data_IF_721329706148
#
_entry.id   IF_721329706148
#
_cell.length_a   1.000
_cell.length_b   1.000
_cell.length_c   1.000
_cell.angle_alpha   90.00
_cell.angle_beta   90.00
_cell.angle_gamma   90.00
#
_symmetry.space_group_name_H-M   'P 1'
#
loop_
_entity.id
_entity.type
_entity.pdbx_description
1 polymer ?
#
# COMPACT_ATOMS: atom_id res chain seq x y z
N UNK A 1 -24.30 -3.14 8.33
CA UNK A 1 -24.52 -3.49 6.68
C UNK A 1 -25.05 -2.20 5.93
N UNK A 2 -26.23 -1.80 6.19
CA UNK A 2 -27.32 -0.85 5.59
C UNK A 2 -26.43 0.44 5.97
N UNK A 3 -26.02 1.01 7.23
CA UNK A 3 -25.25 2.27 6.99
C UNK A 3 -24.16 2.72 6.28
N UNK A 4 -23.10 1.42 6.15
CA UNK A 4 -22.12 1.61 5.23
C UNK A 4 -22.34 1.70 3.95
N UNK A 5 -23.38 0.61 3.24
CA UNK A 5 -23.60 0.90 1.83
C UNK A 5 -24.40 2.18 1.82
N UNK A 6 -25.09 2.93 2.83
CA UNK A 6 -25.94 4.19 2.76
C UNK A 6 -24.87 5.31 2.61
N UNK A 7 -23.88 5.49 3.46
CA UNK A 7 -22.54 6.12 3.59
C UNK A 7 -21.82 5.86 1.95
N UNK A 8 -21.61 5.00 1.60
CA UNK A 8 -20.85 4.93 0.38
C UNK A 8 -21.50 5.48 -1.08
N UNK A 9 -22.87 4.91 -0.45
CA UNK A 9 -23.48 6.09 -2.14
C UNK A 9 -23.94 7.62 -1.62
N UNK A 10 -23.82 7.95 -0.62
CA UNK A 10 -23.29 9.09 -0.36
C UNK A 10 -22.77 9.90 -0.64
N UNK A 11 -21.35 9.46 -0.77
CA UNK A 11 -20.19 9.72 -1.35
C UNK A 11 -20.33 9.35 -2.42
N UNK A 12 -20.31 8.67 -3.47
CA UNK A 12 -20.01 8.59 -4.70
C UNK A 12 -21.12 9.61 -5.06
N UNK A 13 -22.13 10.35 -4.94
CA UNK A 13 -23.45 11.23 -5.27
C UNK A 13 -22.71 12.55 -4.98
N UNK A 14 -22.22 12.95 -4.15
CA UNK A 14 -21.25 14.26 -3.97
C UNK A 14 -20.06 14.06 -4.89
N UNK A 15 -19.23 12.96 -5.27
CA UNK A 15 -18.10 12.81 -6.00
C UNK A 15 -18.52 13.03 -7.65
N UNK A 16 -19.71 12.00 -7.48
CA UNK A 16 -20.35 12.33 -9.34
C UNK A 16 -20.85 13.97 -9.38
N UNK A 17 -20.95 14.32 -8.03
CA UNK A 17 -21.70 16.33 -8.99
C UNK A 17 -20.25 17.10 -8.50
N UNK A 18 -19.24 16.73 -8.26
CA UNK A 18 -18.28 17.79 -7.80
C UNK A 18 -17.77 17.20 -9.18
N UNK A 19 -17.54 15.77 -9.84
CA UNK A 19 -17.37 15.61 -10.84
C UNK A 19 -17.54 16.68 -11.95
N UNK A 20 -18.59 16.78 -12.13
CA UNK A 20 -19.79 17.36 -13.22
C UNK A 20 -19.09 19.43 -13.46
N UNK A 21 -18.38 19.27 -12.30
CA UNK A 21 -18.86 20.86 -11.98
C UNK A 21 -17.15 21.21 -12.67
N UNK A 22 -16.36 19.88 -12.66
CA UNK A 22 -15.01 20.23 -13.22
C UNK A 22 -14.40 20.28 -14.84
N UNK A 23 -14.01 20.99 -15.14
CA UNK A 23 -14.01 20.71 -16.74
C UNK A 23 -12.53 20.11 -17.10
N UNK A 24 -12.18 18.98 -17.51
CA UNK A 24 -11.41 17.77 -17.38
C UNK A 24 -12.09 17.34 -19.05
N UNK A 25 -11.94 17.72 -20.06
CA UNK A 25 -12.72 17.58 -21.48
C UNK A 25 -11.65 16.26 -21.56
N UNK A 26 -12.04 15.70 -22.77
CA UNK A 26 -11.30 14.52 -23.03
C UNK A 26 -10.47 15.48 -25.12
N UNK A 27 -9.62 15.01 -24.64
CA UNK A 27 -8.33 15.85 -26.17
C UNK A 27 -8.04 14.62 -26.83
N UNK A 28 -7.46 14.70 -28.07
CA UNK A 28 -7.17 13.69 -28.71
C UNK A 28 -5.48 13.06 -28.42
N UNK A 29 -6.06 11.59 -28.31
CA UNK A 29 -5.78 10.54 -27.84
C UNK A 29 -4.00 10.53 -28.86
N UNK A 30 -3.05 10.02 -28.53
CA UNK A 30 -2.12 9.26 -29.52
C UNK A 30 -1.06 10.06 -28.98
N UNK A 31 -0.78 10.38 -27.88
CA UNK A 31 0.66 11.08 -27.25
C UNK A 31 1.31 9.77 -26.93
N UNK A 32 2.79 10.31 -26.96
CA UNK A 32 3.82 9.58 -26.89
C UNK A 32 4.35 9.58 -25.01
N UNK A 33 4.04 8.36 -24.19
CA UNK A 33 4.07 8.22 -22.99
C UNK A 33 5.38 7.69 -22.43
N UNK A 34 5.36 7.78 -21.33
CA UNK A 34 6.50 6.61 -20.58
C UNK A 34 6.14 4.97 -20.61
N UNK A 35 4.51 4.86 -20.97
CA UNK A 35 3.54 3.64 -20.59
C UNK A 35 3.13 3.35 -21.86
N UNK A 36 3.54 4.08 -23.56
CA UNK A 36 3.41 3.79 -24.78
C UNK A 36 2.47 5.10 -25.31
N UNK A 37 1.14 4.49 -26.53
CA UNK A 37 0.67 5.25 -27.03
C UNK A 37 -0.81 5.71 -26.12
N UNK A 38 -1.24 6.75 -25.82
CA UNK A 38 -1.92 7.36 -24.80
C UNK A 38 -3.28 6.76 -25.35
N UNK A 39 -4.54 6.14 -25.35
CA UNK A 39 -5.39 5.82 -25.65
C UNK A 39 -6.92 6.98 -25.74
N UNK A 40 -6.62 7.10 -24.24
CA UNK A 40 -7.36 8.54 -23.48
C UNK A 40 -6.54 9.65 -23.21
N UNK A 41 -6.90 10.92 -23.31
CA UNK A 41 -5.88 11.63 -22.80
C UNK A 41 -6.81 12.60 -21.89
N UNK A 42 -6.98 13.06 -21.28
CA UNK A 42 -8.03 14.49 -20.14
C UNK A 42 -7.16 15.57 -20.10
N UNK A 43 -7.83 16.95 -20.28
CA UNK A 43 -6.96 18.00 -19.95
C UNK A 43 -7.59 18.20 -18.63
N UNK A 44 -6.78 18.49 -17.62
CA UNK A 44 -7.40 18.83 -16.30
C UNK A 44 -6.88 20.76 -15.58
N UNK A 45 -5.93 21.06 -16.05
CA UNK A 45 -5.60 22.56 -16.86
C UNK A 45 -4.62 22.69 -17.62
N UNK A 46 -4.18 23.95 -18.09
CA UNK A 46 -3.59 24.16 -19.11
C UNK A 46 -1.70 23.77 -18.44
N UNK A 47 -1.32 22.82 -19.64
CA UNK A 47 -0.13 21.92 -18.85
C UNK A 47 -0.42 20.63 -17.95
N UNK A 48 -1.25 20.21 -18.16
CA UNK A 48 -1.92 18.83 -17.27
C UNK A 48 -2.54 18.18 -17.72
N UNK A 49 -2.24 16.93 -17.73
CA UNK A 49 -2.93 16.01 -18.78
C UNK A 49 -2.76 14.69 -18.08
N UNK A 50 -3.59 14.21 -17.85
CA UNK A 50 -4.16 12.57 -17.50
C UNK A 50 -3.48 11.77 -19.18
N UNK A 51 -2.65 10.99 -19.19
CA UNK A 51 -3.20 9.63 -20.35
C UNK A 51 -3.00 8.72 -19.54
N UNK A 52 -4.19 7.73 -20.52
CA UNK A 52 -4.85 6.23 -20.34
C UNK A 52 -3.91 5.65 -21.50
N UNK A 53 -3.60 4.34 -21.44
CA UNK A 53 -3.05 3.49 -22.20
C UNK A 53 -3.87 2.21 -21.96
N UNK A 54 -3.76 1.00 -22.50
CA UNK A 54 -4.50 -0.13 -22.22
C UNK A 54 -3.76 -1.16 -21.09
N UNK A 55 -2.47 -0.57 -20.41
CA UNK A 55 -2.02 -1.17 -19.47
C UNK A 55 -1.84 -0.56 -17.87
N UNK A 56 -1.40 1.06 -18.35
CA UNK A 56 -1.47 1.71 -17.81
C UNK A 56 -1.50 3.24 -18.05
N UNK A 57 -1.50 4.41 -16.59
CA UNK A 57 -1.76 5.83 -17.15
C UNK A 57 -1.20 6.60 -16.11
N UNK A 58 -1.22 8.11 -16.28
CA UNK A 58 -0.44 9.12 -15.41
C UNK A 58 -0.88 10.09 -15.97
N UNK A 59 -0.65 11.14 -15.04
CA UNK A 59 -0.07 12.69 -15.26
C UNK A 59 1.02 12.89 -15.81
N UNK A 60 0.95 13.65 -16.76
CA UNK A 60 2.03 14.81 -17.42
C UNK A 60 1.78 15.61 -17.19
N UNK A 61 2.59 16.90 -16.28
CA UNK A 61 2.50 18.26 -16.26
C UNK A 61 4.07 18.63 -17.18
N UNK A 62 3.51 20.01 -17.76
CA UNK A 62 4.96 20.63 -18.32
C UNK A 62 5.63 21.53 -17.81
N UNK A 63 6.77 22.06 -18.03
CA UNK A 63 7.32 22.49 -17.17
C UNK A 63 6.91 23.45 -16.01
N UNK A 64 6.15 24.14 -15.90
CA UNK A 64 5.88 25.17 -15.46
C UNK A 64 4.71 24.93 -14.42
N UNK A 65 4.04 23.75 -14.68
CA UNK A 65 2.70 23.45 -13.97
C UNK A 65 3.92 22.42 -12.85
N UNK A 66 4.92 21.73 -13.43
CA UNK A 66 5.97 20.93 -12.72
C UNK A 66 6.52 21.13 -11.93
N UNK A 67 7.12 22.83 -12.11
CA UNK A 67 7.73 23.48 -10.57
C UNK A 67 7.06 23.96 -9.92
N UNK A 68 5.53 23.82 -9.99
CA UNK A 68 4.70 23.66 -8.53
C UNK A 68 4.66 22.79 -7.64
N UNK A 69 5.12 21.77 -7.69
CA UNK A 69 5.31 20.60 -7.15
C UNK A 69 5.94 20.52 -6.41
N UNK A 70 6.06 20.08 -4.95
CA UNK A 70 7.04 20.63 -3.96
C UNK A 70 7.93 20.04 -4.46
N UNK A 71 9.62 20.34 -4.07
CA UNK A 71 10.60 19.73 -4.85
C UNK A 71 10.94 18.15 -3.79
N UNK A 72 10.18 17.64 -2.49
CA UNK A 72 10.27 16.18 -2.43
C UNK A 72 9.30 15.50 -3.07
N UNK A 73 8.85 15.88 -3.94
CA UNK A 73 7.35 14.80 -4.55
C UNK A 73 7.86 15.09 -6.63
N UNK A 74 8.38 16.13 -6.42
CA UNK A 74 8.43 16.50 -8.35
C UNK A 74 9.39 15.39 -8.74
N UNK A 75 9.12 15.18 -9.93
CA UNK A 75 9.41 14.07 -11.03
C UNK A 75 10.07 14.94 -12.04
N UNK A 76 11.55 14.52 -12.24
CA UNK A 76 12.31 15.53 -13.17
C UNK A 76 11.64 15.23 -14.90
N UNK A 77 10.98 14.17 -15.08
CA UNK A 77 10.53 13.95 -16.69
C UNK A 77 8.94 14.67 -16.20
N UNK A 78 8.66 15.17 -15.43
CA UNK A 78 7.11 15.66 -15.17
C UNK A 78 5.86 14.48 -15.59
N UNK A 79 6.16 13.01 -15.58
CA UNK A 79 5.76 12.04 -15.57
C UNK A 79 5.33 11.43 -14.06
N UNK A 80 3.73 11.28 -13.58
CA UNK A 80 2.81 10.91 -12.20
C UNK A 80 2.55 9.83 -12.83
N UNK A 81 3.15 8.23 -12.13
CA UNK A 81 2.26 7.48 -12.21
C UNK A 81 0.62 7.55 -11.69
N UNK A 82 0.03 6.65 -12.50
CA UNK A 82 -1.69 6.57 -12.23
C UNK A 82 -2.14 5.86 -10.69
N UNK A 83 -1.17 5.13 -10.13
CA UNK A 83 -1.37 4.21 -9.02
C UNK A 83 -1.18 5.33 -8.03
N UNK A 84 -0.05 5.63 -7.33
CA UNK A 84 0.49 6.14 -6.49
C UNK A 84 1.18 7.89 -6.89
N UNK A 85 1.54 7.73 -7.73
CA UNK A 85 2.31 8.93 -7.70
C UNK A 85 1.51 10.60 -8.40
N UNK A 86 -0.04 10.08 -8.96
CA UNK A 86 -0.75 11.24 -9.29
C UNK A 86 -1.35 12.00 -7.90
N UNK A 87 -1.34 11.37 -6.70
CA UNK A 87 -1.69 11.44 -5.57
C UNK A 87 -0.66 12.81 -5.68
N UNK A 88 0.67 12.98 -5.96
CA UNK A 88 1.69 13.94 -5.85
C UNK A 88 0.94 15.46 -6.72
N UNK A 89 0.46 15.36 -7.89
CA UNK A 89 -0.46 16.17 -8.52
C UNK A 89 -1.53 16.34 -7.85
N UNK A 90 -2.43 16.14 -7.22
CA UNK A 90 -3.60 16.27 -6.55
C UNK A 90 -2.89 16.97 -5.29
N UNK A 91 -2.23 16.58 -4.89
CA UNK A 91 -1.89 17.61 -3.36
C UNK A 91 -1.03 18.53 -4.27
N UNK A 92 -0.39 19.18 -5.23
CA UNK A 92 0.08 20.41 -5.81
C UNK A 92 -1.59 21.29 -6.13
N UNK A 93 -2.60 20.72 -6.84
CA UNK A 93 -3.46 21.14 -7.60
C UNK A 93 -4.82 20.92 -6.98
N UNK A 94 -5.09 20.84 -5.88
CA UNK A 94 -6.29 20.38 -4.83
C UNK A 94 -7.83 20.82 -5.65
N UNK A 95 -7.88 22.19 -6.38
CA UNK A 95 -8.71 22.81 -6.70
C UNK A 95 -9.00 21.99 -8.24
N UNK A 96 -7.84 20.71 -8.59
CA UNK A 96 -8.69 20.53 -10.06
C UNK A 96 -8.70 19.16 -9.54
N UNK A 97 -9.36 18.79 -8.24
CA UNK A 97 -9.72 17.74 -7.69
C UNK A 97 -10.88 17.45 -6.79
N UNK A 98 -12.20 16.43 -6.82
CA UNK A 98 -13.12 15.93 -6.04
C UNK A 98 -12.46 16.22 -4.62
N UNK A 99 -13.46 16.66 -3.14
CA UNK A 99 -12.87 15.99 -2.14
C UNK A 99 -12.64 15.06 -1.61
N UNK A 100 -13.26 13.81 -2.99
CA UNK A 100 -13.36 12.94 -2.65
C UNK A 100 -11.76 11.74 -3.18
N UNK A 101 -10.99 12.26 -4.51
CA UNK A 101 -10.26 12.24 -4.91
C UNK A 101 -8.94 12.86 -4.07
N UNK A 102 -9.36 13.75 -3.48
CA UNK A 102 -8.06 14.82 -2.51
C UNK A 102 -7.79 13.48 -1.09
N UNK A 103 -8.94 13.17 -0.57
CA UNK A 103 -9.06 11.70 0.25
C UNK A 103 -8.33 10.87 -0.20
N UNK A 104 -8.50 10.23 -1.06
CA UNK A 104 -7.70 8.64 -1.88
C UNK A 104 -6.19 9.68 -2.13
N UNK A 105 -5.53 10.67 -2.68
CA UNK A 105 -4.61 11.15 -2.58
C UNK A 105 -4.03 11.14 -1.49
N UNK A 106 -4.55 12.02 -0.13
CA UNK A 106 -4.10 12.05 1.09
C UNK A 106 -3.52 11.22 1.33
N UNK A 107 -4.40 9.60 1.73
CA UNK A 107 -4.15 8.43 1.99
C UNK A 107 -2.83 8.15 1.25
N UNK A 108 -3.01 7.77 -0.15
CA UNK A 108 -1.82 7.37 -0.92
C UNK A 108 -0.34 7.94 -0.44
N UNK A 109 -0.37 8.99 -0.39
CA UNK A 109 0.91 9.80 0.24
C UNK A 109 1.48 9.21 1.24
N UNK A 110 0.31 9.19 2.15
CA UNK A 110 0.62 9.05 3.67
C UNK A 110 0.74 7.40 3.41
N UNK A 111 0.18 6.54 2.96
CA UNK A 111 1.21 4.95 2.83
C UNK A 111 2.22 4.51 2.25
N UNK A 112 2.26 5.40 0.64
CA UNK A 112 3.58 5.33 -0.11
C UNK A 112 4.83 6.25 -0.06
N UNK A 113 4.59 7.33 0.68
CA UNK A 113 5.63 8.00 0.95
C UNK A 113 5.65 9.03 2.29
N UNK A 114 5.41 8.02 3.28
CA UNK A 114 4.93 8.53 4.45
C UNK A 114 6.41 9.97 5.31
N UNK A 115 7.56 9.52 4.61
CA UNK A 115 9.03 10.64 4.97
C UNK A 115 8.56 11.65 4.44
N UNK A 116 8.28 11.70 2.91
CA UNK A 116 8.29 12.62 2.17
C UNK A 116 6.79 13.45 2.60
N UNK A 117 6.09 13.02 2.78
CA UNK A 117 4.36 13.58 3.43
C UNK A 117 4.91 14.61 4.61
N UNK A 118 5.61 13.47 5.97
CA UNK A 118 5.29 14.57 6.86
C UNK A 118 6.35 15.68 6.34
N UNK A 119 7.47 15.71 6.17
CA UNK A 119 8.28 16.90 5.76
C UNK A 119 7.59 18.16 5.48
N UNK A 120 6.80 17.38 3.81
CA UNK A 120 6.01 18.82 3.10
C UNK A 120 4.55 18.90 3.79
N UNK A 121 4.31 18.29 4.58
CA UNK A 121 3.09 18.76 5.43
C UNK A 121 3.37 19.59 7.15
N UNK A 122 4.63 18.75 7.69
CA UNK A 122 4.75 19.01 9.10
C UNK A 122 4.43 18.27 10.03
N UNK A 123 3.18 17.30 9.31
CA UNK A 123 2.29 16.47 10.37
C UNK A 123 3.98 15.13 10.76
N UNK A 124 3.21 14.22 11.88
CA UNK A 124 4.27 12.94 12.20
C UNK A 124 2.97 12.24 11.77
N UNK A 125 3.39 11.18 11.13
CA UNK A 125 2.46 9.50 11.28
C UNK A 125 2.66 8.92 12.18
N UNK A 126 1.18 7.94 12.48
CA UNK A 126 1.43 6.69 13.24
C UNK A 126 1.19 5.72 12.47
N UNK A 127 0.97 4.59 13.29
CA UNK A 127 0.79 3.40 12.62
C UNK A 127 -0.52 3.49 11.88
N UNK A 128 -1.55 4.17 12.68
CA UNK A 128 -3.51 4.11 12.36
C UNK A 128 -3.11 4.99 11.23
N UNK A 129 -2.56 5.90 10.59
CA UNK A 129 -2.27 7.04 9.54
C UNK A 129 -1.56 6.33 8.13
N UNK A 130 -0.68 5.26 8.55
CA UNK A 130 0.07 5.01 7.61
C UNK A 130 0.31 3.82 7.75
N UNK A 131 -0.22 2.88 6.39
CA UNK A 131 0.47 0.94 6.34
C UNK A 131 2.10 1.29 6.64
N UNK A 132 2.86 1.87 5.96
CA UNK A 132 3.96 1.96 5.90
C UNK A 132 4.63 1.91 7.67
N UNK A 133 4.28 3.32 8.41
CA UNK A 133 4.09 3.24 8.91
C UNK A 133 3.86 1.98 10.38
N UNK A 134 2.51 1.64 10.50
CA UNK A 134 1.82 -0.05 10.96
C UNK A 134 2.93 -0.64 10.91
N UNK A 135 3.12 -0.64 9.96
CA UNK A 135 4.64 -1.71 9.73
C UNK A 135 5.94 -1.99 10.19
N UNK A 136 6.45 -0.44 9.98
CA UNK A 136 7.58 -0.17 11.07
C UNK A 136 7.20 -0.43 12.03
N UNK A 137 6.15 0.27 13.28
CA UNK A 137 6.03 -0.39 14.48
C UNK A 137 5.86 -1.38 14.89
N UNK A 138 5.51 -2.59 14.20
CA UNK A 138 5.47 -3.37 13.94
C UNK A 138 6.49 -4.35 13.95
N UNK A 139 7.64 -3.95 12.92
CA UNK A 139 9.09 -4.57 13.04
C UNK A 139 9.63 -4.08 13.94
N UNK A 140 9.43 -3.04 14.75
CA UNK A 140 10.46 -2.33 15.46
C UNK A 140 10.25 -2.88 17.58
N UNK A 141 8.61 -3.36 17.15
CA UNK A 141 8.21 -4.01 18.42
C UNK A 141 8.55 -5.49 18.54
N UNK A 142 8.55 -6.06 17.65
CA UNK A 142 8.52 -7.50 17.39
C UNK A 142 9.97 -7.83 16.94
N UNK A 143 10.63 -6.92 16.87
CA UNK A 143 12.38 -7.18 16.35
C UNK A 143 12.95 -8.43 16.86
N UNK A 144 12.56 -8.68 18.22
CA UNK A 144 13.48 -9.70 18.82
C UNK A 144 12.27 -10.67 19.53
N UNK A 145 11.24 -11.27 18.70
CA UNK A 145 10.38 -12.06 18.88
C UNK A 145 10.19 -12.89 17.50
N UNK A 146 9.72 -14.32 17.92
CA UNK A 146 9.51 -14.81 16.72
C UNK A 146 8.18 -14.75 16.08
N UNK A 147 8.13 -14.30 15.05
CA UNK A 147 7.12 -14.15 13.86
C UNK A 147 7.21 -14.98 12.58
N UNK A 148 6.04 -15.36 12.26
CA UNK A 148 5.53 -16.95 11.38
C UNK A 148 5.89 -15.98 10.18
N UNK A 149 6.80 -16.67 9.75
CA UNK A 149 7.20 -17.12 8.00
C UNK A 149 6.77 -17.90 6.99
N UNK A 150 6.02 -18.47 7.33
CA UNK A 150 5.24 -19.40 6.46
C UNK A 150 4.40 -20.86 7.94
N UNK A 151 3.73 -21.29 7.65
CA UNK A 151 2.53 -21.87 8.34
C UNK A 151 1.62 -23.09 7.72
N UNK A 152 1.15 -24.40 8.25
CA UNK A 152 0.44 -25.17 7.28
C UNK A 152 -0.11 -26.07 8.44
N UNK A 153 -1.37 -26.49 8.06
CA UNK A 153 -2.26 -27.65 9.17
C UNK A 153 -1.08 -28.67 9.25
N UNK A 154 -0.87 -29.40 10.42
CA UNK A 154 0.13 -30.52 10.64
C UNK A 154 -0.41 -31.39 10.69
N UNK A 155 0.40 -32.20 9.68
CA UNK A 155 -0.27 -33.20 9.41
C UNK A 155 0.12 -35.13 10.69
N UNK A 156 1.18 -34.27 11.23
CA UNK A 156 1.92 -35.40 12.87
C UNK A 156 1.27 -34.60 13.96
N UNK A 157 0.60 -33.79 13.79
CA UNK A 157 -0.29 -33.35 15.60
C UNK A 157 -1.40 -32.84 14.81
N UNK A 158 -2.61 -33.36 14.78
CA UNK A 158 -4.03 -33.12 14.72
C UNK A 158 -4.18 -32.03 15.68
N UNK A 159 -4.84 -31.47 14.53
CA UNK A 159 -5.37 -30.15 15.56
C UNK A 159 -4.11 -28.74 16.08
N UNK A 160 -2.90 -29.19 15.22
CA UNK A 160 -1.85 -28.22 15.22
C UNK A 160 -1.80 -27.51 14.01
N UNK A 161 -1.48 -25.95 13.78
CA UNK A 161 -0.77 -25.39 12.76
C UNK A 161 0.80 -25.55 13.09
N UNK A 162 1.81 -26.44 12.39
CA UNK A 162 3.38 -25.82 12.17
C UNK A 162 3.49 -24.80 11.36
N UNK A 163 4.20 -23.90 12.33
CA UNK A 163 4.92 -22.53 12.12
C UNK A 163 6.36 -22.63 11.96
N UNK A 164 6.66 -21.92 10.87
CA UNK A 164 7.93 -21.99 10.70
C UNK A 164 8.47 -20.49 10.92
N UNK A 165 8.72 -19.82 12.13
CA UNK A 165 9.16 -18.55 12.72
C UNK A 165 10.84 -17.80 12.48
N UNK A 166 10.86 -16.39 12.25
CA UNK A 166 12.31 -16.06 12.83
C UNK A 166 11.95 -14.97 13.49
N UNK A 167 13.53 -14.45 14.07
CA UNK A 167 13.23 -13.22 14.63
C UNK A 167 13.07 -11.93 14.15
N UNK A 168 11.81 -11.70 14.34
CA UNK A 168 11.65 -10.02 13.81
C UNK A 168 10.56 -10.56 12.43
N UNK A 169 10.62 -11.48 11.93
CA UNK A 169 9.92 -12.15 10.95
C UNK A 169 10.46 -12.17 9.55
N UNK A 170 11.65 -11.86 9.53
CA UNK A 170 12.47 -11.36 8.38
C UNK A 170 12.39 -12.90 7.66
N UNK A 171 12.12 -12.88 6.22
CA UNK A 171 12.21 -14.00 5.83
C UNK A 171 13.60 -14.29 4.87
N UNK A 172 13.78 -15.67 4.82
CA UNK A 172 15.18 -15.88 4.63
C UNK A 172 17.01 -15.79 5.02
N UNK A 173 16.47 -15.15 6.25
CA UNK A 173 17.86 -14.80 7.35
C UNK A 173 17.42 -16.39 7.87
N UNK A 174 19.25 -16.48 8.60
CA UNK A 174 19.45 -17.93 9.20
C UNK A 174 19.04 -17.42 10.30
N UNK A 175 18.41 -18.68 11.13
CA UNK A 175 17.81 -19.15 12.60
C UNK A 175 16.39 -19.53 12.80
N UNK A 176 15.86 -19.72 11.32
CA UNK A 176 14.31 -20.35 11.40
C UNK A 176 14.25 -21.00 12.63
N UNK A 177 12.75 -21.41 13.44
CA UNK A 177 12.66 -22.21 14.08
C UNK A 177 11.21 -22.64 13.78
N UNK A 178 10.98 -24.16 14.33
CA UNK A 178 9.30 -24.10 13.81
C UNK A 178 8.86 -23.93 15.34
N UNK A 179 7.59 -24.29 15.58
CA UNK A 179 6.48 -24.29 16.17
C UNK A 179 5.45 -24.99 16.20
N UNK A 180 4.93 -25.50 17.31
CA UNK A 180 3.41 -25.98 16.93
C UNK A 180 2.49 -24.87 17.62
N UNK A 181 1.30 -24.24 16.87
CA UNK A 181 0.75 -23.41 17.48
C UNK A 181 -0.76 -24.01 17.28
N UNK A 182 -1.72 -24.45 18.64
CA UNK A 182 -3.17 -25.23 18.51
C UNK A 182 -4.12 -24.01 17.28
N UNK A 183 -4.65 -25.07 16.46
CA UNK A 183 -5.50 -24.38 15.60
C UNK A 183 -6.16 -23.38 15.97
N UNK A 184 -6.85 -23.32 17.18
CA UNK A 184 -7.77 -22.66 17.72
C UNK A 184 -6.68 -20.69 18.06
N UNK A 185 -5.63 -20.90 18.11
CA UNK A 185 -4.94 -19.64 18.99
C UNK A 185 -4.03 -19.24 16.98
N UNK A 186 -4.17 -19.74 16.51
CA UNK A 186 -3.56 -19.05 14.91
C UNK A 186 -4.32 -18.46 14.50
N UNK A 187 -4.32 -17.29 14.24
CA UNK A 187 -5.45 -16.07 13.66
C UNK A 187 -4.08 -15.04 13.83
N UNK A 188 -4.12 -14.89 12.81
CA UNK A 188 -2.95 -14.43 11.37
C UNK A 188 -3.43 -12.70 11.56
N UNK A 189 -2.72 -11.84 12.04
CA UNK A 189 -3.04 -10.47 12.48
C UNK A 189 -2.47 -10.00 10.93
N UNK A 190 -2.52 -8.28 10.66
CA UNK A 190 -2.27 -7.44 9.26
C UNK A 190 -0.45 -7.71 9.11
N UNK A 191 -0.25 -7.91 10.15
CA UNK A 191 1.33 -7.81 9.83
C UNK A 191 2.48 -9.57 10.01
N UNK A 192 1.15 -10.96 10.11
CA UNK A 192 1.16 -11.65 10.62
C UNK A 192 0.67 -12.23 12.32
N UNK A 193 1.56 -13.21 12.10
CA UNK A 193 1.53 -13.95 13.99
C UNK A 193 2.35 -14.10 14.69
N UNK A 194 2.50 -13.52 15.98
CA UNK A 194 3.69 -13.91 16.84
C UNK A 194 3.16 -14.63 17.51
N UNK A 195 4.94 -15.23 17.78
CA UNK A 195 4.75 -16.36 18.82
C UNK A 195 4.66 -15.84 20.14
N UNK A 196 3.55 -16.35 21.11
CA UNK A 196 3.64 -16.10 22.70
C UNK A 196 4.55 -17.70 22.88
N UNK A 197 6.06 -17.23 23.20
CA UNK A 197 6.72 -18.39 24.01
C UNK A 197 6.15 -19.14 25.01
N UNK A 198 5.50 -18.37 26.37
CA UNK A 198 4.50 -19.22 27.10
C UNK A 198 3.41 -20.43 26.59
N UNK A 199 3.07 -19.88 25.34
CA UNK A 199 1.82 -20.49 25.31
C UNK A 199 2.51 -21.99 24.14
N UNK A 200 3.06 -21.29 23.05
CA UNK A 200 3.79 -22.17 22.04
C UNK A 200 5.26 -22.79 21.92
N UNK A 201 5.26 -24.04 21.59
CA UNK A 201 6.42 -24.75 22.04
C UNK A 201 7.47 -24.53 20.90
N UNK A 202 8.57 -24.91 20.78
CA UNK A 202 9.07 -25.36 19.79
C UNK A 202 9.29 -26.33 19.58
N UNK A 203 9.52 -26.77 17.88
CA UNK A 203 8.99 -28.38 17.69
C UNK A 203 9.86 -28.46 16.63
N UNK A 204 10.97 -29.71 17.15
CA UNK A 204 11.95 -30.49 16.66
C UNK A 204 11.55 -31.90 16.24
N UNK A 205 10.22 -32.32 16.20
CA UNK A 205 9.52 -33.63 16.13
C UNK A 205 9.88 -33.59 13.68
N UNK A 206 9.08 -34.61 13.18
CA UNK A 206 8.75 -35.04 12.07
C UNK A 206 7.69 -33.71 11.42
N UNK A 207 8.38 -32.80 10.38
CA UNK A 207 7.85 -31.97 9.42
C UNK A 207 6.61 -32.12 8.36
N UNK A 208 5.51 -31.17 8.61
CA UNK A 208 4.67 -31.76 7.20
C UNK A 208 5.57 -30.84 6.32
N UNK A 209 6.19 -30.02 6.89
CA UNK A 209 7.28 -28.78 5.72
C UNK A 209 8.24 -30.01 4.51
N UNK A 210 7.51 -30.11 3.53
CA UNK A 210 8.70 -31.17 2.61
C UNK A 210 9.89 -30.50 2.68
N UNK A 211 10.47 -29.16 2.58
CA UNK A 211 11.62 -28.65 2.23
C UNK A 211 12.29 -28.47 3.80
N UNK A 212 11.85 -28.98 4.69
CA UNK A 212 12.97 -28.37 6.37
C UNK A 212 13.88 -29.29 6.31
N UNK A 213 13.79 -30.86 6.17
CA UNK A 213 15.10 -31.60 6.36
C UNK A 213 16.07 -31.16 5.54
N UNK A 214 15.97 -30.44 4.02
CA UNK A 214 17.14 -29.61 3.68
C UNK A 214 17.79 -28.02 3.98
N UNK A 215 16.62 -27.77 5.17
CA UNK A 215 17.18 -26.81 6.05
C UNK A 215 17.86 -26.57 7.25
N UNK A 216 17.99 -27.90 7.60
CA UNK A 216 19.42 -28.07 9.17
C UNK A 216 20.64 -27.96 8.35
#
# INVERSE_FOLDING_TARGET
MAKIRDDMATERAVHEAELRTLDRPTIQAGASTLWGVAQVSRRYADGIVLHSTASHGGFHLAENANAIVHALYRNDDGFYEEDCEWAKVAHAFPQLFTAYERRLADRTLRDYCPDAYERVTGAILNGSQSHMRDAQEFESVHRNDWVVIAALNSDQQPSFVECIATLGGIRGEVGERRFLVPRSDYVIGRHGFVIDPLKHKPYDGPSSFVTWAARQ
#
